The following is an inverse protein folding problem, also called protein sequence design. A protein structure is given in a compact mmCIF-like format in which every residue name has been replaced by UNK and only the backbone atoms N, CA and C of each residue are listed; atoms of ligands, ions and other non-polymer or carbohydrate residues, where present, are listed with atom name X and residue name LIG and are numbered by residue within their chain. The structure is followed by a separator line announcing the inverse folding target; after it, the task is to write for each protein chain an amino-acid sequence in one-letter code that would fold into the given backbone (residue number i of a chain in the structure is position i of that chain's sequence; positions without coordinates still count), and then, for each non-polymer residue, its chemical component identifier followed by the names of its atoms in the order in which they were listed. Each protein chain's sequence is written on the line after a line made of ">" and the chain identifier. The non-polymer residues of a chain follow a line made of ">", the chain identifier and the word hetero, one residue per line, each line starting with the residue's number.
data_IF_152785058661
#
_entry.id   IF_152785058661
#
_cell.length_a   1.000
_cell.length_b   1.000
_cell.length_c   1.000
_cell.angle_alpha   90.00
_cell.angle_beta   90.00
_cell.angle_gamma   90.00
#
_symmetry.space_group_name_H-M   'P 1'
#
loop_
_entity.id
_entity.type
_entity.pdbx_description
1 polymer ?
#
# COMPACT_ATOMS: atom_id res chain seq x y z
N UNK A 1 -0.91 -6.75 12.33
CA UNK A 1 -1.94 -7.87 11.94
C UNK A 1 -1.65 -7.44 10.20
N UNK A 2 -1.85 -8.84 10.05
CA UNK A 2 -2.03 -9.69 8.57
C UNK A 2 -3.25 -8.76 7.84
N UNK A 3 -3.47 -8.06 6.63
CA UNK A 3 -4.15 -7.95 5.53
C UNK A 3 -4.03 -7.84 4.28
N UNK A 4 -4.99 -8.11 3.58
CA UNK A 4 -5.28 -8.42 2.11
C UNK A 4 -6.50 -7.59 1.46
N UNK A 5 -6.56 -6.59 1.00
CA UNK A 5 -7.37 -5.14 0.31
C UNK A 5 -7.55 -5.59 -0.78
N UNK A 6 -8.81 -5.82 -1.59
CA UNK A 6 -8.97 -4.95 -3.04
C UNK A 6 -8.68 -3.32 -2.96
N UNK A 7 -7.96 -3.10 -4.54
CA UNK A 7 -8.09 -0.93 -4.92
C UNK A 7 -8.48 -1.21 -6.27
N UNK A 8 -9.32 -1.01 -5.83
CA UNK A 8 -10.51 0.08 -6.84
C UNK A 8 -10.13 1.11 -7.84
N UNK A 9 -10.82 1.42 -8.89
CA UNK A 9 -10.45 2.58 -9.62
C UNK A 9 -11.07 3.96 -9.24
N UNK A 10 -11.95 3.46 -7.98
CA UNK A 10 -12.91 4.74 -7.84
C UNK A 10 -13.07 4.24 -5.88
N UNK A 11 -13.62 4.97 -5.75
CA UNK A 11 -14.40 4.74 -4.16
C UNK A 11 -15.32 3.64 -3.41
N UNK A 12 -16.33 3.85 -4.74
CA UNK A 12 -17.32 2.58 -4.73
C UNK A 12 -16.16 1.40 -4.39
N UNK A 13 -17.02 0.31 -3.35
CA UNK A 13 -16.22 -1.06 -3.13
C UNK A 13 -16.93 -1.95 -4.08
N UNK A 14 -17.43 -1.58 -5.07
CA UNK A 14 -17.87 -2.32 -6.38
C UNK A 14 -17.79 -2.48 -7.26
N UNK A 15 -16.87 -1.35 -7.59
CA UNK A 15 -16.16 -0.51 -8.98
C UNK A 15 -14.76 -1.93 -8.94
N UNK A 16 -14.40 -1.70 -10.27
CA UNK A 16 -13.39 -2.06 -11.00
C UNK A 16 -12.32 -2.54 -9.82
N UNK A 17 -11.89 -3.69 -9.36
CA UNK A 17 -10.49 -3.28 -8.83
C UNK A 17 -9.65 -3.69 -9.75
N UNK A 18 -8.50 -3.10 -9.75
CA UNK A 18 -7.16 -2.48 -10.55
C UNK A 18 -5.88 -3.28 -10.22
N UNK A 19 -5.88 -3.01 -8.14
CA UNK A 19 -4.38 -4.43 -7.59
C UNK A 19 -4.75 -4.65 -6.65
N UNK A 20 -3.56 -5.05 -5.91
CA UNK A 20 -4.27 -5.91 -4.12
C UNK A 20 -3.12 -5.38 -3.39
N UNK A 21 -4.01 -4.58 -2.40
CA UNK A 21 -2.55 -4.37 -1.48
C UNK A 21 -2.46 -5.25 -0.35
N UNK A 22 -1.52 -6.08 0.05
CA UNK A 22 -1.12 -7.54 0.87
C UNK A 22 -0.09 -6.74 1.81
N UNK A 23 0.04 -7.61 3.11
CA UNK A 23 1.06 -6.52 3.95
C UNK A 23 0.67 -6.79 5.08
N UNK A 24 1.32 -6.11 6.15
CA UNK A 24 0.83 -5.92 7.66
C UNK A 24 0.59 -4.60 8.27
N UNK A 25 0.05 -3.93 9.42
CA UNK A 25 0.67 -2.88 9.93
C UNK A 25 0.08 -3.31 11.72
N UNK A 26 1.22 -2.07 12.45
CA UNK A 26 1.46 -2.52 13.76
C UNK A 26 0.96 -0.93 14.29
N UNK A 27 0.35 -1.05 15.12
CA UNK A 27 0.21 0.28 15.93
C UNK A 27 1.69 0.65 16.64
N UNK A 28 1.93 2.36 17.02
CA UNK A 28 3.42 2.58 17.38
C UNK A 28 3.88 3.39 18.19
N UNK A 29 2.66 4.14 18.22
CA UNK A 29 2.58 5.48 19.31
C UNK A 29 1.66 5.10 20.44
N UNK A 30 2.14 5.65 21.58
CA UNK A 30 1.10 5.66 22.76
C UNK A 30 0.03 6.81 22.90
N UNK A 31 0.32 7.76 22.10
CA UNK A 31 -0.53 9.64 22.42
C UNK A 31 -1.02 9.62 21.12
N UNK A 32 -0.74 9.26 19.91
CA UNK A 32 -1.61 9.44 18.67
C UNK A 32 -1.61 8.07 18.17
N UNK A 33 -2.54 7.86 17.36
CA UNK A 33 -3.17 6.46 17.05
C UNK A 33 -2.28 6.70 15.32
N UNK A 34 -1.29 6.20 15.73
CA UNK A 34 -0.22 5.92 14.22
C UNK A 34 0.37 4.23 13.90
N UNK A 35 0.43 4.17 12.33
CA UNK A 35 0.59 2.87 11.94
C UNK A 35 1.51 2.55 11.53
N UNK A 36 2.73 1.93 11.45
CA UNK A 36 3.71 1.49 11.00
C UNK A 36 2.87 0.47 10.22
N UNK A 37 3.40 0.64 8.41
CA UNK A 37 2.82 -0.20 7.83
C UNK A 37 4.04 -0.56 6.88
N UNK A 38 4.13 -1.81 6.35
CA UNK A 38 4.41 -2.50 4.93
C UNK A 38 3.28 -3.16 4.07
N UNK A 39 3.13 -2.31 3.14
CA UNK A 39 1.89 -3.04 2.20
C UNK A 39 2.97 -3.07 0.54
N UNK A 40 2.85 -4.39 0.03
CA UNK A 40 2.56 -4.73 -1.59
C UNK A 40 1.70 -4.48 -1.98
N UNK A 41 1.66 -3.42 -3.12
CA UNK A 41 0.47 -3.46 -4.05
C UNK A 41 0.68 -4.36 -5.25
N UNK A 42 0.41 -5.24 -5.33
CA UNK A 42 0.33 -6.21 -6.93
C UNK A 42 -1.01 -5.80 -7.62
N UNK A 43 -0.48 -5.00 -9.09
CA UNK A 43 -1.09 -4.70 -9.66
C UNK A 43 -1.75 -6.28 -10.66
N UNK A 44 -2.45 -6.12 -11.36
CA UNK A 44 -3.67 -7.21 -11.95
C UNK A 44 -4.36 -6.88 -12.74
N UNK A 45 -4.50 -5.86 -13.43
CA UNK A 45 -5.15 -5.02 -14.81
C UNK A 45 -3.76 -4.13 -15.09
N UNK A 46 -3.59 -4.12 -16.61
CA UNK A 46 -3.51 -2.76 -17.49
C UNK A 46 -2.06 -3.29 -17.80
N UNK A 47 -1.38 -2.20 -18.13
CA UNK A 47 0.27 -2.23 -18.88
C UNK A 47 1.03 -2.55 -17.62
N UNK A 48 0.56 -2.80 -16.12
CA UNK A 48 1.36 -2.84 -14.90
C UNK A 48 0.60 -4.12 -14.28
N UNK A 49 0.19 -5.04 -15.41
CA UNK A 49 -0.26 -6.53 -14.65
C UNK A 49 0.65 -7.38 -14.47
N UNK A 50 1.04 -7.66 -13.16
CA UNK A 50 2.33 -8.48 -12.57
C UNK A 50 3.34 -7.56 -12.00
N UNK A 51 3.24 -6.52 -11.93
CA UNK A 51 4.13 -5.68 -11.09
C UNK A 51 3.47 -4.85 -9.61
N UNK A 52 4.59 -4.85 -8.92
CA UNK A 52 4.24 -4.13 -7.74
C UNK A 52 5.27 -2.87 -7.66
N UNK A 53 4.64 -1.87 -6.27
CA UNK A 53 5.61 -1.26 -5.72
C UNK A 53 4.98 -1.49 -3.80
N UNK A 54 6.43 -1.37 -3.47
CA UNK A 54 6.34 -1.63 -1.73
C UNK A 54 6.33 -0.52 -1.53
N UNK A 55 5.69 -0.37 -0.23
CA UNK A 55 5.49 0.95 0.88
C UNK A 55 5.96 0.52 2.10
N UNK A 56 6.95 1.23 2.76
CA UNK A 56 7.31 0.61 4.23
C UNK A 56 7.59 2.24 5.06
N UNK A 57 6.48 2.77 5.78
CA UNK A 57 6.47 3.97 6.27
C UNK A 57 5.56 4.26 7.82
N UNK A 58 5.64 5.00 8.34
CA UNK A 58 5.27 5.66 9.37
C UNK A 58 3.52 6.37 8.86
N UNK A 59 2.22 5.71 9.38
CA UNK A 59 1.06 6.72 8.76
C UNK A 59 0.45 7.35 10.11
N UNK A 60 0.54 8.41 10.71
CA UNK A 60 -0.53 8.91 11.41
C UNK A 60 -1.99 9.14 10.79
N UNK A 61 -2.72 7.79 10.78
CA UNK A 61 -3.85 8.37 9.97
C UNK A 61 -4.80 9.06 10.74
N UNK A 62 -4.58 9.53 11.95
CA UNK A 62 -5.99 11.26 12.38
C UNK A 62 -5.38 12.25 11.67
N UNK A 63 -4.47 12.38 10.65
CA UNK A 63 -4.19 13.18 9.71
C UNK A 63 -4.64 13.17 8.42
N UNK A 64 -4.74 14.14 8.02
CA UNK A 64 -5.88 14.57 6.73
C UNK A 64 -4.69 13.88 5.46
N UNK A 65 -3.68 14.98 5.45
CA UNK A 65 -2.76 14.62 4.28
C UNK A 65 -1.65 13.65 5.09
N UNK A 66 -1.18 12.30 4.12
CA UNK A 66 -0.43 11.89 4.42
C UNK A 66 1.04 11.14 3.58
N UNK A 67 1.84 11.32 4.16
CA UNK A 67 2.86 10.95 2.97
C UNK A 67 3.37 9.68 3.40
N UNK A 68 3.64 8.75 2.43
CA UNK A 68 4.21 7.32 2.46
C UNK A 68 5.59 7.36 1.71
N UNK A 69 6.41 6.70 2.12
CA UNK A 69 7.41 6.58 1.42
C UNK A 69 7.25 4.94 0.43
N UNK A 70 7.61 5.50 -0.91
CA UNK A 70 7.23 4.05 -1.75
C UNK A 70 8.77 3.77 -2.15
N UNK A 71 9.43 2.39 -0.96
CA UNK A 71 10.75 1.88 -0.83
C UNK A 71 11.41 1.06 -1.87
N UNK A 72 10.39 0.34 -2.91
CA UNK A 72 10.86 -0.44 -4.64
C UNK A 72 10.05 -1.06 -4.92
N UNK A 73 10.08 -1.94 -5.51
CA UNK A 73 9.17 -2.61 -6.04
C UNK A 73 9.35 -4.22 -6.85
N UNK A 74 8.90 -4.87 -7.57
CA UNK A 74 9.14 -6.14 -8.56
C UNK A 74 8.96 -5.36 -9.67
N UNK A 75 10.11 -6.43 -10.94
CA UNK A 75 9.68 -6.04 -11.73
C UNK A 75 10.39 -5.00 -12.12
N UNK A 76 9.34 -3.63 -13.20
CA UNK A 76 9.46 -2.37 -13.91
C UNK A 76 9.80 -1.28 -12.52
N UNK A 77 9.42 -1.56 -11.33
CA UNK A 77 9.84 -0.72 -10.08
C UNK A 77 11.07 -1.56 -8.63
N UNK A 78 11.89 -2.53 -9.76
CA UNK A 78 13.11 -2.75 -9.20
C UNK A 78 13.55 -1.76 -8.57
N UNK A 79 14.61 -1.36 -7.32
CA UNK A 79 15.45 -0.55 -7.16
C UNK A 79 16.94 -1.49 -7.83
N UNK A 80 17.33 -0.56 -8.93
CA UNK A 80 19.24 -0.33 -9.06
C UNK A 80 19.56 -0.39 -7.79
N UNK A 81 20.85 -1.04 -7.44
CA UNK A 81 21.59 -1.22 -6.13
C UNK A 81 22.47 -0.02 -5.62
#
# INVERSE_FOLDING_TARGET
>A
MTSRYPVTVGPNLTSKVVRNAQGLWVSTDQDVLTLVLYMDFGFTKGELNGYSINIFSRNPIVETERELAVIGGREKFKMEK
#
